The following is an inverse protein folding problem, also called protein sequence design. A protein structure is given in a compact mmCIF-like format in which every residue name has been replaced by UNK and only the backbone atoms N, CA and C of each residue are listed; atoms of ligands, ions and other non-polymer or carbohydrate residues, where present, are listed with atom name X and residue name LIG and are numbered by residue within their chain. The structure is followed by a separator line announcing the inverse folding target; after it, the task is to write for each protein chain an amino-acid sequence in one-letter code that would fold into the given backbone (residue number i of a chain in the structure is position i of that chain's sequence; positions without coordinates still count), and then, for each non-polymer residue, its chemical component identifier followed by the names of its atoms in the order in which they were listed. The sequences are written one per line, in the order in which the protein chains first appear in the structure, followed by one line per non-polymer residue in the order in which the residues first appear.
data_IF_602739147094
#
_entry.id   IF_602739147094
#
_cell.length_a   1.000
_cell.length_b   1.000
_cell.length_c   1.000
_cell.angle_alpha   90.00
_cell.angle_beta   90.00
_cell.angle_gamma   90.00
#
_symmetry.space_group_name_H-M   'P 1'
#
loop_
_entity.id
_entity.type
_entity.pdbx_description
1 polymer ?
#
# COMPACT_ATOMS: atom_id res chain seq x y z
N UNK A 1 -9.23 -13.59 31.14
CA UNK A 1 -8.63 -12.98 30.27
C UNK A 1 -8.85 -11.62 29.89
N UNK A 2 -8.47 -10.63 30.69
CA UNK A 2 -9.38 -9.16 29.90
C UNK A 2 -9.41 -9.01 28.72
N UNK A 3 -10.40 -8.52 28.23
CA UNK A 3 -10.67 -8.25 26.87
C UNK A 3 -9.57 -7.53 26.17
N UNK A 4 -8.46 -8.07 25.50
CA UNK A 4 -7.39 -7.12 24.39
C UNK A 4 -8.63 -6.10 24.30
N UNK A 5 -9.62 -6.01 23.64
CA UNK A 5 -10.56 -5.12 23.43
C UNK A 5 -10.69 -3.72 24.22
N UNK A 6 -10.50 -3.70 24.88
CA UNK A 6 -10.97 -2.95 26.33
C UNK A 6 -10.17 -2.27 26.78
N UNK A 7 -9.47 -2.80 26.92
CA UNK A 7 -7.98 -1.89 27.63
C UNK A 7 -6.99 -0.51 26.33
N UNK A 8 -7.22 -0.21 25.46
CA UNK A 8 -6.66 0.31 24.49
C UNK A 8 -7.72 1.28 23.81
N UNK A 9 -7.72 2.59 23.47
CA UNK A 9 -8.23 3.38 23.01
C UNK A 9 -8.59 3.18 21.31
N UNK A 10 -7.34 2.09 20.75
CA UNK A 10 -7.41 2.06 19.58
C UNK A 10 -8.68 1.37 18.85
N UNK A 11 -9.74 0.99 20.25
CA UNK A 11 -11.17 0.47 19.37
C UNK A 11 -12.03 1.02 19.69
N UNK A 12 -12.12 2.01 20.16
CA UNK A 12 -12.72 3.34 20.63
C UNK A 12 -13.60 3.44 19.00
N UNK A 13 -14.81 3.44 19.22
CA UNK A 13 -15.46 3.67 17.73
C UNK A 13 -15.62 2.64 17.18
N UNK A 14 -15.15 1.45 17.50
CA UNK A 14 -14.82 0.59 16.00
C UNK A 14 -16.52 -0.65 16.22
N UNK A 15 -16.76 -0.98 15.72
CA UNK A 15 -18.11 -1.66 15.59
C UNK A 15 -17.81 -3.28 15.36
N UNK A 16 -18.48 -4.17 15.73
CA UNK A 16 -18.33 -6.01 15.86
C UNK A 16 -19.81 -6.33 15.61
N UNK A 17 -19.73 -6.61 14.71
CA UNK A 17 -21.45 -7.73 14.32
C UNK A 17 -21.02 -8.83 15.15
N UNK A 18 -20.34 -9.17 15.74
CA UNK A 18 -19.64 -10.46 16.24
C UNK A 18 -19.34 -10.44 17.91
N UNK A 19 -19.52 -11.38 18.43
CA UNK A 19 -19.00 -11.78 20.20
C UNK A 19 -17.28 -12.16 20.35
N UNK A 20 -16.88 -11.38 21.68
CA UNK A 20 -15.40 -11.97 21.46
C UNK A 20 -15.64 -13.94 21.74
N UNK A 21 -17.03 -14.72 22.15
CA UNK A 21 -16.53 -15.63 22.21
C UNK A 21 -16.78 -16.49 20.74
N UNK A 22 -17.08 -15.94 19.93
CA UNK A 22 -17.74 -16.55 18.57
C UNK A 22 -16.18 -16.11 17.63
N UNK A 23 -14.97 -14.76 17.79
CA UNK A 23 -13.65 -14.94 17.83
C UNK A 23 -13.23 -15.82 18.66
N UNK A 24 -13.10 -16.48 19.81
CA UNK A 24 -12.12 -17.21 20.82
C UNK A 24 -12.49 -18.95 19.99
N UNK A 25 -13.86 -18.85 19.62
CA UNK A 25 -14.23 -20.26 19.06
C UNK A 25 -13.46 -20.48 17.68
N UNK A 26 -13.48 -19.30 17.05
CA UNK A 26 -12.93 -19.40 15.69
C UNK A 26 -11.66 -19.41 15.01
N UNK A 27 -10.92 -19.27 16.90
CA UNK A 27 -9.64 -18.94 16.69
C UNK A 27 -8.76 -20.45 17.19
N UNK A 28 -7.77 -20.88 16.21
CA UNK A 28 -7.26 -22.51 16.97
C UNK A 28 -6.62 -22.40 17.98
N UNK A 29 -6.35 -23.37 18.71
CA UNK A 29 -5.77 -24.06 19.56
C UNK A 29 -4.69 -23.26 19.76
N UNK A 30 -3.70 -23.09 18.70
CA UNK A 30 -2.49 -22.80 18.72
C UNK A 30 -2.04 -21.61 18.52
N UNK A 31 -2.08 -20.51 19.51
CA UNK A 31 -1.51 -19.05 19.23
C UNK A 31 -0.39 -18.60 18.46
N UNK A 32 -0.17 -18.38 16.90
CA UNK A 32 0.37 -17.95 16.12
C UNK A 32 0.28 -17.06 16.03
N UNK A 33 1.79 -16.03 16.40
CA UNK A 33 2.90 -14.69 16.47
C UNK A 33 2.75 -14.09 14.86
N UNK A 34 2.12 -13.13 14.46
CA UNK A 34 2.49 -12.55 13.23
C UNK A 34 3.36 -11.13 13.34
N UNK A 35 4.04 -11.70 13.60
CA UNK A 35 5.36 -10.44 14.43
C UNK A 35 5.45 -9.11 13.01
N UNK A 36 5.73 -9.54 12.03
CA UNK A 36 5.84 -8.35 10.83
C UNK A 36 4.50 -7.63 10.94
N UNK A 37 3.04 -8.04 10.86
CA UNK A 37 1.94 -7.72 10.33
C UNK A 37 1.51 -6.96 12.01
N UNK A 38 1.86 -7.73 13.06
CA UNK A 38 1.04 -6.96 14.46
C UNK A 38 2.38 -5.56 14.76
N UNK A 39 3.18 -5.57 14.65
CA UNK A 39 4.87 -4.50 14.38
C UNK A 39 4.15 -3.57 13.41
N UNK A 40 4.05 -3.43 12.30
CA UNK A 40 3.66 -2.88 11.31
C UNK A 40 2.32 -2.27 11.47
N UNK A 41 1.06 -3.00 12.15
CA UNK A 41 0.08 -2.51 12.38
C UNK A 41 0.03 -1.32 13.64
N UNK A 42 0.27 -1.34 13.76
CA UNK A 42 1.01 -0.97 15.34
C UNK A 42 1.64 0.32 14.93
N UNK A 43 2.53 0.51 14.18
CA UNK A 43 3.68 1.40 13.65
C UNK A 43 2.78 2.65 12.78
N UNK A 44 1.74 1.41 11.61
CA UNK A 44 0.78 2.34 11.17
C UNK A 44 0.13 3.43 11.72
N UNK A 45 -0.95 2.91 12.85
CA UNK A 45 -1.42 3.29 13.28
C UNK A 45 -1.04 4.52 14.64
N UNK A 46 0.00 4.07 14.95
CA UNK A 46 0.89 5.50 15.81
C UNK A 46 1.00 6.69 14.51
N UNK A 47 1.57 6.48 13.14
CA UNK A 47 1.35 7.43 12.10
C UNK A 47 0.65 7.71 12.08
N UNK A 48 -1.28 7.84 11.78
CA UNK A 48 -1.96 8.04 11.32
C UNK A 48 -2.60 8.43 12.55
N UNK A 49 -2.67 8.52 13.85
CA UNK A 49 -3.24 9.02 14.71
C UNK A 49 -2.29 10.07 15.53
N UNK A 50 -1.31 10.48 14.75
CA UNK A 50 -0.13 11.62 15.45
C UNK A 50 -0.87 12.44 15.92
N UNK A 51 -1.70 13.23 15.56
CA UNK A 51 -2.37 14.51 15.61
C UNK A 51 -2.11 15.69 14.72
N UNK A 52 -2.54 16.80 15.07
CA UNK A 52 -2.14 18.29 14.09
C UNK A 52 -2.09 17.62 12.34
N UNK A 53 -1.51 18.46 11.73
CA UNK A 53 -1.36 18.35 10.73
C UNK A 53 -0.59 17.45 9.88
N UNK A 54 -0.18 15.96 10.73
CA UNK A 54 0.59 15.27 10.26
C UNK A 54 0.00 14.11 9.46
N UNK A 55 0.53 13.47 8.51
CA UNK A 55 0.43 12.88 7.46
C UNK A 55 1.54 11.85 6.97
N UNK A 56 1.63 11.01 6.34
CA UNK A 56 2.54 9.77 5.69
C UNK A 56 2.05 9.71 4.25
N UNK A 57 3.09 10.53 3.71
CA UNK A 57 3.30 9.56 1.64
C UNK A 57 3.70 8.47 1.90
N UNK A 58 3.41 7.90 0.82
CA UNK A 58 3.42 6.46 0.62
C UNK A 58 3.55 6.28 -1.03
N UNK A 59 4.46 5.23 -2.14
CA UNK A 59 4.12 4.96 -3.13
C UNK A 59 3.88 3.60 -3.06
N UNK A 60 3.42 3.49 -4.36
CA UNK A 60 3.10 1.90 -4.67
C UNK A 60 4.48 1.32 -5.08
N UNK A 61 4.90 0.32 -4.51
CA UNK A 61 6.57 -0.47 -4.79
C UNK A 61 5.83 -1.76 -5.73
N UNK A 62 6.50 -2.21 -6.47
CA UNK A 62 6.33 -3.08 -7.47
C UNK A 62 7.21 -4.14 -7.09
N UNK A 63 8.01 -3.97 -6.38
CA UNK A 63 9.19 -4.94 -6.27
C UNK A 63 9.68 -4.79 -4.65
N UNK A 64 10.21 -5.74 -3.87
CA UNK A 64 10.90 -5.78 -2.96
C UNK A 64 11.94 -4.90 -2.78
N UNK A 65 13.07 -4.63 -4.01
CA UNK A 65 14.61 -3.64 -4.78
C UNK A 65 13.37 -2.00 -4.51
N UNK A 66 12.21 -1.79 -4.94
CA UNK A 66 12.56 -0.63 -4.64
C UNK A 66 11.54 -0.11 -3.91
N UNK A 67 10.73 -1.32 -2.84
CA UNK A 67 10.43 -0.68 -1.33
C UNK A 67 11.64 -0.75 -0.29
N UNK A 68 12.56 -1.12 -0.29
CA UNK A 68 14.06 -1.21 0.35
C UNK A 68 14.72 0.31 -0.07
N UNK A 69 15.14 0.86 -1.68
CA UNK A 69 14.92 1.89 -1.81
C UNK A 69 14.25 2.96 -1.41
N UNK A 70 13.18 2.95 -1.14
CA UNK A 70 12.13 3.40 -0.80
C UNK A 70 12.05 4.02 0.93
N UNK A 71 12.34 2.65 1.91
CA UNK A 71 13.48 2.92 2.86
C UNK A 71 14.37 3.52 3.23
N UNK A 72 15.07 3.46 2.88
CA UNK A 72 16.52 4.43 2.43
C UNK A 72 16.33 5.46 2.41
N UNK A 73 15.15 5.98 1.05
CA UNK A 73 14.93 7.68 0.92
C UNK A 73 14.00 8.02 1.98
N UNK A 74 13.51 7.65 3.01
CA UNK A 74 13.08 8.23 4.34
C UNK A 74 11.70 7.92 4.12
N UNK A 75 11.13 7.55 3.08
CA UNK A 75 9.71 6.87 3.54
C UNK A 75 9.24 6.05 4.58
N UNK A 76 8.29 6.85 5.18
CA UNK A 76 7.56 5.96 6.14
C UNK A 76 6.69 4.61 6.41
N UNK A 77 6.09 4.60 4.78
CA UNK A 77 4.78 3.22 4.30
C UNK A 77 5.04 2.72 3.14
N UNK A 78 4.70 2.16 2.72
CA UNK A 78 4.96 1.33 1.52
C UNK A 78 3.05 1.08 1.25
N UNK A 79 2.81 1.90 0.04
CA UNK A 79 1.26 1.23 -0.32
C UNK A 79 1.43 0.12 -1.86
N UNK A 80 0.98 -1.20 -1.22
CA UNK A 80 1.11 -2.30 -2.71
C UNK A 80 -0.65 -1.99 -3.62
N UNK A 81 0.06 -1.80 -4.09
CA UNK A 81 -1.28 -1.18 -5.78
C UNK A 81 -1.84 -2.70 -6.42
N UNK A 82 -2.89 -2.92 -5.97
CA UNK A 82 -3.59 -4.07 -7.15
C UNK A 82 -3.77 -4.13 -8.38
N UNK A 83 -4.00 -2.80 -9.01
CA UNK A 83 -3.18 -1.96 -10.55
C UNK A 83 -1.82 -2.53 -10.71
N UNK A 84 -0.65 -2.76 -10.16
CA UNK A 84 0.00 -2.76 -10.08
C UNK A 84 0.52 -4.26 -10.14
N UNK A 85 -0.05 -5.21 -9.43
CA UNK A 85 -0.18 -6.65 -9.19
C UNK A 85 -0.98 -6.98 -10.24
N UNK A 86 -1.86 -6.95 -10.86
CA UNK A 86 -2.50 -6.90 -12.14
C UNK A 86 -1.65 -6.59 -13.52
N UNK A 87 -1.15 -5.63 -13.76
CA UNK A 87 -0.03 -5.52 -14.46
C UNK A 87 1.18 -5.85 -14.95
N UNK A 88 1.50 -6.32 -13.67
CA UNK A 88 2.75 -6.82 -13.97
C UNK A 88 3.49 -7.72 -12.59
N UNK A 89 2.81 -8.10 -11.60
CA UNK A 89 3.34 -8.89 -10.63
C UNK A 89 2.17 -10.37 -10.00
N UNK A 90 1.31 -10.83 -10.97
CA UNK A 90 0.52 -11.55 -10.77
C UNK A 90 1.02 -13.11 -11.09
N UNK A 91 0.12 -14.18 -10.05
CA UNK A 91 0.83 -15.28 -10.09
C UNK A 91 -0.36 -15.74 -11.51
N UNK A 92 -0.75 -15.22 -12.20
CA UNK A 92 -1.10 -16.28 -13.33
C UNK A 92 -0.08 -15.63 -14.71
N UNK A 93 0.76 -15.26 -14.05
CA UNK A 93 2.27 -14.80 -15.05
C UNK A 93 1.50 -13.87 -15.96
N UNK A 94 0.52 -12.76 -16.10
CA UNK A 94 0.01 -12.17 -17.57
C UNK A 94 -0.08 -11.20 -17.02
N UNK A 95 0.03 -9.82 -17.93
CA UNK A 95 -0.57 -8.95 -18.24
C UNK A 95 -1.80 -8.62 -18.14
N UNK A 96 -2.49 -7.96 -17.27
CA UNK A 96 -4.48 -7.77 -16.92
C UNK A 96 -4.39 -6.44 -16.44
N UNK A 97 -5.17 -5.54 -16.90
CA UNK A 97 -6.43 -4.25 -16.60
C UNK A 97 -6.55 -4.95 -15.26
N UNK A 98 -6.56 -3.21 -14.42
CA UNK A 98 -7.42 -3.84 -13.07
C UNK A 98 -9.10 -4.41 -12.80
N UNK A 99 -9.05 -5.28 -12.88
CA UNK A 99 -10.79 -5.88 -13.03
C UNK A 99 -10.42 -7.17 -12.02
N UNK A 100 -9.64 -7.40 -11.06
CA UNK A 100 -9.29 -8.91 -10.29
C UNK A 100 -9.46 -10.20 -11.12
N UNK A 101 -8.53 -9.77 -12.46
CA UNK A 101 -8.96 -11.41 -13.14
C UNK A 101 -7.13 -11.77 -12.55
N UNK A 102 -6.76 -11.48 -12.09
CA UNK A 102 -5.60 -11.99 -11.44
C UNK A 102 -5.83 -12.94 -10.09
N UNK A 103 -5.14 -14.26 -9.44
CA UNK A 103 -5.45 -14.82 -8.49
C UNK A 103 -5.06 -14.12 -7.00
N UNK A 104 -6.32 -13.93 -6.39
CA UNK A 104 -6.41 -13.64 -5.27
C UNK A 104 -5.50 -13.35 -4.30
N UNK A 105 -4.54 -14.34 -4.14
CA UNK A 105 -3.69 -14.41 -3.62
C UNK A 105 -1.97 -13.34 -3.91
N UNK A 106 -2.25 -12.71 -5.15
CA UNK A 106 -1.14 -12.59 -5.96
C UNK A 106 -0.27 -11.42 -5.26
N UNK A 107 -1.66 -10.34 -4.48
CA UNK A 107 -1.11 -9.11 -3.74
C UNK A 107 -0.24 -9.85 -2.36
N UNK A 108 -0.80 -10.76 -1.86
CA UNK A 108 -0.15 -10.84 -0.75
C UNK A 108 1.05 -11.99 -0.36
N UNK A 109 1.43 -12.57 -1.71
CA UNK A 109 2.40 -12.69 -2.40
C UNK A 109 3.41 -11.61 -2.16
N UNK A 110 3.24 -10.44 -3.01
CA UNK A 110 4.12 -9.60 -3.58
C UNK A 110 4.24 -9.01 -1.73
N UNK A 111 3.51 -8.60 -0.93
CA UNK A 111 3.65 -7.75 0.08
C UNK A 111 4.50 -9.16 0.99
N UNK A 112 4.61 -10.17 0.84
CA UNK A 112 5.96 -11.36 1.20
C UNK A 112 6.90 -10.85 0.79
N UNK A 113 7.25 -10.60 -0.40
CA UNK A 113 8.45 -10.52 -1.22
C UNK A 113 9.06 -9.24 -0.68
N UNK A 114 8.25 -8.02 -0.48
CA UNK A 114 8.72 -7.11 0.10
C UNK A 114 9.16 -7.26 1.28
N UNK A 115 8.31 -8.04 2.30
CA UNK A 115 8.76 -8.28 3.67
C UNK A 115 10.22 -8.83 3.71
N UNK A 116 10.12 -9.99 2.63
CA UNK A 116 11.34 -10.69 2.57
C UNK A 116 12.79 -9.79 2.20
N UNK A 117 12.30 -8.93 1.47
CA UNK A 117 13.53 -7.38 0.80
C UNK A 117 13.69 -6.90 1.86
N UNK A 118 12.94 -6.58 3.02
CA UNK A 118 13.43 -5.56 4.33
C UNK A 118 13.93 -6.70 4.83
N UNK A 119 13.56 -7.87 5.37
CA UNK A 119 14.28 -8.82 6.01
C UNK A 119 15.49 -8.42 5.81
N UNK A 120 16.28 -8.67 4.51
CA UNK A 120 17.41 -9.17 4.13
C UNK A 120 18.16 -7.73 4.07
N UNK A 121 17.70 -6.76 3.67
CA UNK A 121 18.31 -5.32 4.01
C UNK A 121 18.97 -5.24 5.43
N UNK A 122 17.89 -5.50 6.25
CA UNK A 122 17.38 -5.58 7.97
C UNK A 122 18.64 -6.56 8.57
N UNK A 123 18.92 -7.19 8.15
CA UNK A 123 19.96 -8.17 8.59
C UNK A 123 21.43 -8.07 7.68
N UNK A 124 21.92 -7.65 6.48
CA UNK A 124 23.20 -7.19 5.99
C UNK A 124 23.29 -5.46 6.76
N UNK A 125 22.61 -4.45 7.10
CA UNK A 125 22.40 -3.32 7.72
C UNK A 125 23.14 -3.69 9.45
N UNK A 126 22.46 -5.00 9.97
CA UNK A 126 22.54 -5.47 11.24
C UNK A 126 23.90 -6.15 11.41
N UNK A 127 24.36 -6.89 10.55
CA UNK A 127 25.69 -7.29 10.92
C UNK A 127 26.95 -6.25 10.08
N UNK A 128 26.60 -5.56 9.52
CA UNK A 128 27.60 -4.40 9.25
C UNK A 128 27.53 -3.18 10.24
N UNK A 129 27.11 -3.23 11.16
CA UNK A 129 26.50 -2.13 12.68
C UNK A 129 25.97 -0.96 12.03
N UNK A 130 25.50 -1.29 11.27
CA UNK A 130 24.44 -0.26 10.23
C UNK A 130 23.06 -0.22 10.93
N UNK A 131 22.61 0.70 11.96
CA UNK A 131 20.87 0.76 12.26
C UNK A 131 20.36 1.73 12.15
N UNK A 132 20.63 3.02 11.21
CA UNK A 132 20.03 4.24 10.34
C UNK A 132 18.85 4.03 9.81
N UNK A 133 18.88 3.06 9.07
CA UNK A 133 17.33 3.00 8.34
C UNK A 133 16.34 1.70 9.01
N UNK A 134 15.61 2.34 9.34
CA UNK A 134 14.23 1.03 9.72
C UNK A 134 13.86 0.76 8.73
N UNK A 135 14.10 -0.75 7.87
CA UNK A 135 13.44 -0.77 6.87
C UNK A 135 12.17 -1.60 6.92
N UNK A 136 11.71 -2.10 8.20
CA UNK A 136 10.40 -2.72 8.26
C UNK A 136 9.21 -1.67 8.57
N UNK A 137 8.62 -0.49 6.87
CA UNK A 137 8.13 -0.15 6.98
C UNK A 137 6.53 -0.80 7.20
N UNK A 138 5.50 -0.15 7.86
CA UNK A 138 4.18 -0.71 7.14
C UNK A 138 3.62 -0.44 5.48
N UNK A 139 2.74 -1.71 5.58
CA UNK A 139 2.83 -1.80 4.33
C UNK A 139 0.73 -1.65 3.98
N UNK A 140 0.21 -1.05 3.29
CA UNK A 140 -1.24 -0.57 3.16
C UNK A 140 -1.57 -1.66 1.81
N UNK A 141 -2.01 -2.54 1.95
CA UNK A 141 -2.17 -3.48 0.64
C UNK A 141 -3.66 -3.92 -0.14
N UNK A 142 -3.47 -3.83 -0.97
CA UNK A 142 -4.75 -3.37 -1.60
C UNK A 142 -5.15 -5.01 -1.98
N UNK A 143 -6.88 -5.38 -1.21
CA UNK A 143 -7.40 -6.32 -0.82
C UNK A 143 -8.62 -6.42 -2.48
N UNK A 144 -8.54 -5.46 -3.31
CA UNK A 144 -9.85 -4.89 -4.36
C UNK A 144 -11.52 -4.80 -3.74
N UNK A 145 -12.42 -5.57 -4.18
CA UNK A 145 -13.63 -5.64 -3.33
C UNK A 145 -13.64 -6.84 -3.01
N UNK A 146 -12.37 -7.74 -2.71
CA UNK A 146 -12.89 -8.74 -1.73
C UNK A 146 -12.55 -10.08 -2.66
N UNK A 147 -12.69 -10.31 -3.71
CA UNK A 147 -11.96 -11.14 -4.81
C UNK A 147 -13.52 -12.16 -4.61
N UNK A 148 -15.01 -11.89 -4.31
CA UNK A 148 -15.90 -12.55 -3.63
C UNK A 148 -16.66 -12.08 -2.85
N UNK A 149 -17.55 -12.99 -2.18
CA UNK A 149 -18.21 -12.27 -0.67
C UNK A 149 -17.34 -12.19 0.79
N UNK A 150 -17.92 -11.96 1.77
CA UNK A 150 -17.30 -12.05 2.70
C UNK A 150 -16.77 -13.33 2.82
N UNK A 151 -16.54 -14.39 3.03
CA UNK A 151 -15.70 -15.51 3.41
C UNK A 151 -14.61 -15.21 2.67
N UNK A 152 -14.40 -14.70 1.27
CA UNK A 152 -13.26 -14.59 0.09
C UNK A 152 -12.20 -13.21 0.91
N UNK A 153 -13.62 -12.37 1.36
CA UNK A 153 -12.49 -11.08 2.24
C UNK A 153 -12.02 -11.50 3.46
N UNK A 154 -12.26 -12.32 4.55
CA UNK A 154 -12.30 -13.15 5.53
C UNK A 154 -10.81 -13.73 5.26
N UNK A 155 -10.41 -14.39 4.32
CA UNK A 155 -9.48 -15.30 4.07
C UNK A 155 -8.49 -14.83 3.24
N UNK A 156 -8.88 -13.36 2.52
CA UNK A 156 -7.48 -12.90 2.10
C UNK A 156 -7.34 -11.97 3.01
N UNK A 157 -7.85 -11.57 3.89
CA UNK A 157 -7.45 -10.74 5.22
C UNK A 157 -6.29 -11.89 5.94
N UNK A 158 -6.38 -13.06 6.35
CA UNK A 158 -6.00 -13.66 6.42
C UNK A 158 -4.38 -14.52 5.87
N UNK A 159 -4.37 -13.82 4.86
CA UNK A 159 -3.02 -14.27 3.59
C UNK A 159 -2.59 -12.97 3.76
N UNK A 160 -3.23 -11.48 3.91
CA UNK A 160 -2.25 -10.24 3.89
C UNK A 160 -1.50 -10.59 5.07
N UNK A 161 -2.16 -10.71 6.64
CA UNK A 161 -1.57 -10.69 8.08
C UNK A 161 -0.39 -11.97 7.97
N UNK A 162 -0.60 -13.37 7.15
CA UNK A 162 0.44 -14.13 6.93
C UNK A 162 1.78 -13.51 6.19
N UNK A 163 1.63 -12.97 5.08
CA UNK A 163 2.43 -12.38 4.43
C UNK A 163 3.22 -11.40 5.12
N UNK A 164 2.61 -10.30 6.30
CA UNK A 164 2.98 -9.29 7.21
C UNK A 164 2.53 -8.01 6.34
N UNK A 165 1.23 -7.42 6.08
CA UNK A 165 0.75 -6.71 5.83
C UNK A 165 0.37 -5.78 6.99
N UNK A 166 0.17 -4.67 6.77
CA UNK A 166 -0.08 -3.92 8.24
C UNK A 166 -1.60 -3.12 8.45
N UNK A 167 -1.46 -2.59 6.83
CA UNK A 167 -2.99 -2.57 6.78
C UNK A 167 -3.71 -2.81 5.43
N UNK A 168 -5.37 -3.25 5.39
CA UNK A 168 -5.87 -3.48 3.93
C UNK A 168 -6.81 -2.38 3.76
N UNK A 169 -6.85 -2.67 2.77
CA UNK A 169 -8.52 -1.90 1.98
C UNK A 169 -9.40 -2.75 1.28
N UNK A 170 -10.43 -2.39 1.29
CA UNK A 170 -11.25 -3.00 0.57
C UNK A 170 -12.28 -1.92 0.12
N UNK A 171 -13.00 -2.19 -0.76
CA UNK A 171 -14.11 -1.46 -2.26
C UNK A 171 -15.38 -2.09 -1.98
N UNK A 172 -15.84 -0.96 -2.40
CA UNK A 172 -17.89 -1.24 -2.15
C UNK A 172 -18.12 -1.89 -3.30
N UNK A 173 -17.17 -1.87 -4.47
CA UNK A 173 -17.84 -3.04 -5.85
C UNK A 173 -18.21 -3.69 -5.96
N UNK A 174 -18.81 -4.40 -6.63
CA UNK A 174 -19.61 -5.83 -6.98
C UNK A 174 -17.97 -6.45 -7.75
N UNK A 175 -17.32 -7.67 -6.91
CA UNK A 175 -16.17 -8.30 -7.06
C UNK A 175 -15.76 -8.78 -8.46
N UNK A 176 -17.37 -9.13 -8.85
CA UNK A 176 -17.58 -10.02 -10.50
C UNK A 176 -17.39 -8.47 -11.77
N UNK A 177 -17.35 -7.38 -11.48
CA UNK A 177 -17.67 -6.23 -12.10
C UNK A 177 -16.99 -4.94 -12.21
N UNK A 178 -15.68 -5.78 -10.88
CA UNK A 178 -14.39 -4.60 -10.32
C UNK A 178 -13.99 -3.83 -11.56
N UNK A 179 -14.24 -2.28 -11.48
CA UNK A 179 -12.79 -1.86 -12.56
C UNK A 179 -12.02 -0.88 -11.72
N UNK A 180 -11.04 -0.27 -12.05
CA UNK A 180 -9.81 0.27 -11.43
C UNK A 180 -10.81 2.22 -11.59
N UNK A 181 -10.71 2.91 -10.43
CA UNK A 181 -11.66 3.66 -9.66
C UNK A 181 -11.70 4.78 -10.69
N UNK A 182 -10.62 5.13 -11.30
CA UNK A 182 -11.06 5.97 -12.54
C UNK A 182 -11.89 5.66 -14.07
N UNK A 183 -12.20 3.95 -13.92
CA UNK A 183 -12.43 3.77 -15.03
C UNK A 183 -14.53 3.83 -14.85
N UNK A 184 -14.98 3.39 -16.00
CA UNK A 184 -16.67 3.68 -16.02
C UNK A 184 -17.01 2.11 -15.77
N UNK A 185 -18.53 2.03 -16.07
CA UNK A 185 -18.76 0.87 -15.67
C UNK A 185 -18.68 0.17 -14.43
N UNK A 186 -18.80 0.45 -13.39
CA UNK A 186 -18.31 0.26 -11.91
C UNK A 186 -19.47 0.10 -11.44
N UNK A 187 -19.69 -1.20 -10.41
CA UNK A 187 -21.10 -1.67 -9.85
C UNK A 187 -20.52 -1.17 -8.39
N UNK A 188 -21.81 -1.06 -7.92
CA UNK A 188 -21.34 -0.96 -6.00
C UNK A 188 -22.51 -2.39 -5.62
N UNK A 189 -21.66 -2.87 -4.42
CA UNK A 189 -22.64 -3.74 -3.67
C UNK A 189 -23.74 -2.71 -2.49
N UNK A 190 -24.84 -3.10 -2.23
CA UNK A 190 -25.20 -2.35 -1.07
C UNK A 190 -24.52 -2.28 -0.38
N UNK A 191 -24.55 -0.98 0.52
CA UNK A 191 -24.11 -0.67 1.36
C UNK A 191 -23.91 -1.61 2.83
N UNK A 192 -25.06 -2.15 2.89
CA UNK A 192 -24.99 -3.77 4.54
C UNK A 192 -23.97 -4.69 3.23
N UNK A 193 -23.81 -4.69 2.50
CA UNK A 193 -23.29 -6.21 1.93
C UNK A 193 -21.59 -5.96 2.24
N UNK A 194 -21.41 -4.74 2.13
CA UNK A 194 -19.95 -4.19 1.95
C UNK A 194 -19.26 -3.56 3.50
N UNK A 195 -20.46 -3.63 4.69
CA UNK A 195 -20.24 -3.60 5.73
C UNK A 195 -19.45 -5.13 6.07
N UNK A 196 -20.15 -6.09 5.56
CA UNK A 196 -19.97 -7.51 6.13
C UNK A 196 -19.01 -7.78 5.35
N UNK A 197 -18.33 -7.22 4.65
CA UNK A 197 -16.95 -7.35 4.02
C UNK A 197 -16.10 -6.72 5.01
N UNK A 198 -16.24 -5.45 5.59
CA UNK A 198 -15.26 -5.25 6.55
C UNK A 198 -15.61 -5.76 7.86
N UNK A 199 -16.59 -5.96 8.20
CA UNK A 199 -16.63 -7.24 9.31
C UNK A 199 -16.08 -8.41 9.12
N UNK A 200 -16.16 -9.07 8.14
CA UNK A 200 -15.37 -10.23 7.95
C UNK A 200 -13.28 -10.00 7.68
N UNK A 201 -12.48 -8.61 7.16
CA UNK A 201 -11.84 -8.26 7.31
C UNK A 201 -11.35 -8.20 8.80
N UNK A 202 -12.02 -7.51 9.66
CA UNK A 202 -12.06 -7.33 11.16
C UNK A 202 -11.70 -8.64 11.99
N UNK A 203 -13.19 -9.57 11.55
CA UNK A 203 -13.04 -10.77 12.29
C UNK A 203 -11.71 -11.85 11.82
N UNK A 204 -11.41 -11.34 10.71
CA UNK A 204 -10.18 -12.26 10.45
C UNK A 204 -9.07 -11.74 11.08
N UNK A 205 -8.61 -10.52 11.26
CA UNK A 205 -7.92 -9.68 12.30
C UNK A 205 -7.79 -9.82 13.54
N UNK A 206 -9.36 -10.12 14.56
CA UNK A 206 -9.55 -10.80 15.66
C UNK A 206 -8.92 -11.77 15.95
N UNK A 207 -9.20 -12.75 14.61
CA UNK A 207 -9.10 -14.15 15.17
C UNK A 207 -7.13 -14.39 15.16
N UNK A 208 -6.72 -14.00 13.75
CA UNK A 208 -5.83 -14.23 14.46
C UNK A 208 -4.74 -12.79 15.34
N UNK A 209 -5.21 -12.28 16.24
CA UNK A 209 -4.88 -11.64 16.94
C UNK A 209 -3.72 -10.11 16.56
N UNK A 210 -4.17 -9.84 15.34
CA UNK A 210 -3.65 -8.97 14.86
C UNK A 210 -4.24 -7.32 14.98
N UNK A 211 -3.63 -6.71 15.39
CA UNK A 211 -4.16 -5.03 15.20
C UNK A 211 -4.01 -4.41 14.52
N UNK A 212 -4.91 -4.94 13.25
CA UNK A 212 -4.48 -4.67 11.46
C UNK A 212 -5.38 -3.56 11.42
N UNK A 213 -5.09 -2.38 10.49
CA UNK A 213 -5.61 -1.28 9.84
C UNK A 213 -6.33 -1.51 8.73
N UNK A 214 -7.58 -1.20 9.09
CA UNK A 214 -8.58 -1.47 8.05
C UNK A 214 -9.22 -0.01 7.08
N UNK A 215 -9.07 0.03 6.23
CA UNK A 215 -9.31 0.87 5.17
C UNK A 215 -10.85 0.50 4.54
N UNK A 216 -11.83 1.47 4.67
CA UNK A 216 -13.22 1.58 3.79
C UNK A 216 -12.95 2.28 2.67
N UNK A 217 -13.01 2.07 1.40
CA UNK A 217 -13.13 2.48 0.13
C UNK A 217 -14.50 2.72 -0.18
N UNK A 218 -14.90 3.86 -0.82
CA UNK A 218 -16.11 3.69 -1.40
C UNK A 218 -16.21 4.50 -2.89
N UNK A 219 -16.40 4.21 -4.11
CA UNK A 219 -16.06 4.65 -5.34
C UNK A 219 -17.59 5.45 -5.54
N UNK A 220 -18.09 4.84 -4.89
CA UNK A 220 -19.95 5.91 -5.03
C UNK A 220 -19.50 7.69 -5.71
N UNK A 221 -18.58 7.88 -6.08
CA UNK A 221 -18.26 9.29 -6.45
C UNK A 221 -18.57 9.45 -7.82
N UNK A 222 -18.00 8.26 -8.57
CA UNK A 222 -18.28 8.00 -9.60
C UNK A 222 -19.03 6.54 -10.26
N UNK A 223 -19.37 5.73 -9.46
CA UNK A 223 -20.48 4.54 -9.35
C UNK A 223 -21.34 5.21 -10.01
N UNK A 224 -22.31 4.68 -11.23
CA UNK A 224 -23.45 4.91 -11.27
C UNK A 224 -24.45 4.07 -11.39
N UNK A 225 -24.12 2.70 -10.51
CA UNK A 225 -25.02 1.45 -10.59
C UNK A 225 -24.42 0.68 -9.51
N UNK A 226 -26.14 0.26 -8.98
CA UNK A 226 -25.90 -0.96 -7.49
C UNK A 226 -26.50 -1.97 -7.85
N UNK A 227 -26.14 -3.11 -7.23
CA UNK A 227 -26.37 -4.20 -7.70
C UNK A 227 -28.39 -4.69 -7.14
N UNK A 228 -28.40 -3.84 -6.24
CA UNK A 228 -29.85 -3.63 -5.33
C UNK A 228 -30.09 -3.07 -4.83
N UNK A 229 -31.47 -2.60 -4.60
CA UNK A 229 -32.28 -1.58 -3.78
C UNK A 229 -32.47 -1.88 -2.33
N UNK A 230 -32.43 -3.27 -1.57
CA UNK A 230 -32.47 -3.65 -0.48
C UNK A 230 -32.19 -3.00 0.82
N UNK A 231 -30.65 -2.40 0.17
CA UNK A 231 -30.38 -1.37 1.58
C UNK A 231 -31.32 0.29 1.45
N UNK A 232 -32.27 0.50 2.88
CA UNK A 232 -32.41 1.41 2.36
C UNK A 232 -32.23 2.89 2.69
N UNK A 233 -30.38 3.00 2.79
CA UNK A 233 -29.61 4.04 3.05
C UNK A 233 -28.89 4.26 1.47
N UNK A 234 -28.73 3.31 0.43
CA UNK A 234 -28.80 3.30 -0.98
C UNK A 234 -29.95 3.99 -1.78
N UNK A 235 -31.45 3.65 -1.58
CA UNK A 235 -32.13 4.17 -2.43
C UNK A 235 -32.52 5.24 -2.59
N UNK A 236 -32.00 6.18 -1.78
CA UNK A 236 -32.28 8.10 -2.15
C UNK A 236 -31.59 8.36 -2.71
N UNK A 237 -30.39 7.80 -3.52
CA UNK A 237 -29.78 7.99 -4.73
C UNK A 237 -30.00 7.04 -5.86
N UNK A 238 -31.22 6.21 -5.65
CA UNK A 238 -31.26 5.09 -6.99
C UNK A 238 -32.02 6.19 -8.57
N UNK A 239 -32.10 5.93 -9.19
CA UNK A 239 -32.99 6.45 -10.63
C UNK A 239 -34.51 5.98 -10.87
N UNK A 240 -34.72 4.74 -10.33
CA UNK A 240 -35.55 3.99 -10.72
C UNK A 240 -35.28 3.35 -12.01
N UNK A 241 -34.58 3.75 -12.74
CA UNK A 241 -34.06 2.83 -14.22
C UNK A 241 -33.33 1.61 -13.16
N UNK A 242 -33.34 0.73 -14.79
CA UNK A 242 -32.33 -0.72 -14.42
C UNK A 242 -31.64 -0.44 -15.75
N UNK A 243 -30.12 -1.37 -15.86
CA UNK A 243 -29.79 -1.37 -16.95
C UNK A 243 -30.36 -2.97 -17.53
N UNK A 244 -30.09 -3.18 -18.66
CA UNK A 244 -30.23 -4.65 -19.51
C UNK A 244 -29.82 -6.07 -18.29
N UNK A 245 -28.75 -6.28 -17.60
CA UNK A 245 -28.06 -6.91 -16.70
C UNK A 245 -28.84 -6.86 -15.50
N UNK A 246 -29.84 -6.26 -15.45
CA UNK A 246 -30.40 -5.80 -13.91
C UNK A 246 -30.31 -5.05 -12.92
N UNK A 247 -29.01 -4.33 -13.03
CA UNK A 247 -28.51 -3.71 -11.87
C UNK A 247 -29.66 -1.96 -11.74
N UNK A 248 -29.56 -1.89 -10.76
CA UNK A 248 -30.15 -0.09 -10.93
C UNK A 248 -28.88 0.84 -10.76
N UNK A 249 -29.77 1.62 -11.38
CA UNK A 249 -29.15 3.17 -12.06
C UNK A 249 -29.07 4.09 -11.11
N UNK A 250 -28.03 4.80 -10.58
CA UNK A 250 -27.33 5.36 -9.22
C UNK A 250 -26.90 6.70 -9.71
N UNK A 251 -27.35 8.16 -9.17
CA UNK A 251 -27.22 9.14 -9.27
C UNK A 251 -25.52 9.52 -8.83
N UNK A 252 -24.49 8.28 -9.16
CA UNK A 252 -23.43 8.79 -8.74
C UNK A 252 -22.95 10.41 -8.10
N UNK A 253 -22.03 10.83 -7.08
CA UNK A 253 -21.40 11.94 -6.81
C UNK A 253 -20.57 11.69 -5.30
N UNK A 254 -20.47 12.87 -4.66
CA UNK A 254 -19.63 12.97 -4.13
C UNK A 254 -20.81 12.70 -2.17
N UNK A 255 -22.47 13.55 -2.77
CA UNK A 255 -23.11 13.16 -2.02
C UNK A 255 -23.75 11.88 -1.36
N UNK A 256 -23.30 10.93 -2.84
CA UNK A 256 -23.56 9.22 -2.18
C UNK A 256 -22.57 8.88 -1.50
N UNK A 257 -21.31 8.80 -2.23
CA UNK A 257 -19.70 8.66 -1.04
C UNK A 257 -20.28 9.23 0.08
N UNK A 258 -20.24 10.32 0.36
CA UNK A 258 -20.63 10.61 1.65
C UNK A 258 -21.30 9.71 2.53
N UNK A 259 -22.47 9.33 2.11
CA UNK A 259 -23.92 8.94 2.55
C UNK A 259 -23.05 7.25 3.17
N UNK A 260 -22.24 6.86 2.09
CA UNK A 260 -21.96 5.30 2.53
C UNK A 260 -20.42 5.33 3.32
N UNK A 261 -19.70 6.35 2.60
CA UNK A 261 -18.50 6.51 4.16
C UNK A 261 -18.89 6.91 5.72
N UNK A 262 -20.06 7.82 5.76
CA UNK A 262 -20.40 7.86 7.47
C UNK A 262 -21.18 6.60 7.85
N UNK A 263 -21.58 5.62 6.54
CA UNK A 263 -21.99 3.92 6.99
C UNK A 263 -21.14 3.24 7.30
N UNK A 264 -19.44 3.20 6.71
CA UNK A 264 -18.84 2.17 7.30
C UNK A 264 -17.72 2.73 7.99
N UNK A 265 -17.75 3.96 8.36
CA UNK A 265 -17.22 4.30 9.20
C UNK A 265 -16.91 3.92 10.94
N UNK A 266 -17.93 3.38 11.33
CA UNK A 266 -17.64 2.56 12.50
C UNK A 266 -17.31 1.35 12.36
N UNK A 267 -16.89 0.71 10.72
CA UNK A 267 -16.46 -0.92 10.44
C UNK A 267 -15.02 -0.38 10.28
N UNK A 268 -14.66 0.29 9.86
CA UNK A 268 -13.08 0.70 9.33
C UNK A 268 -12.55 1.40 10.21
N UNK A 269 -11.03 1.77 10.33
CA UNK A 269 -10.20 2.59 10.84
C UNK A 269 -10.01 3.67 10.22
N UNK A 270 -10.21 3.82 8.66
CA UNK A 270 -9.73 4.84 7.87
C UNK A 270 -11.00 4.86 6.64
N UNK A 271 -11.43 5.87 6.66
CA UNK A 271 -12.34 6.48 5.26
C UNK A 271 -11.19 6.73 4.12
N UNK A 272 -12.11 6.14 2.84
CA UNK A 272 -11.18 6.61 1.61
C UNK A 272 -12.31 6.78 0.27
N UNK A 273 -12.39 8.01 0.08
CA UNK A 273 -13.09 8.22 -1.27
C UNK A 273 -12.75 8.78 -2.40
N UNK A 274 -12.91 7.27 -3.67
CA UNK A 274 -11.99 7.45 -4.83
C UNK A 274 -12.42 8.93 -5.27
N UNK A 275 -11.96 9.04 -5.77
CA UNK A 275 -12.01 10.60 -6.55
C UNK A 275 -11.30 10.84 -8.01
N UNK A 276 -12.05 11.55 -8.98
CA UNK A 276 -11.87 11.75 -10.61
C UNK A 276 -10.37 12.72 -11.17
N UNK A 277 -10.34 13.82 -10.02
CA UNK A 277 -9.57 14.93 -10.29
C UNK A 277 -8.76 15.29 -8.98
N UNK A 278 -7.69 15.96 -8.63
CA UNK A 278 -6.99 16.61 -7.86
C UNK A 278 -8.44 17.79 -7.36
N UNK A 279 -8.76 17.43 -6.81
CA UNK A 279 -9.86 18.80 -6.09
C UNK A 279 -9.95 18.83 -4.67
N UNK A 280 -9.61 20.17 -3.46
CA UNK A 280 -9.65 20.79 -2.76
C UNK A 280 -10.85 20.45 -1.79
N UNK A 281 -11.92 21.08 -2.64
CA UNK A 281 -13.14 21.55 -1.97
C UNK A 281 -13.97 20.03 -1.68
N UNK A 282 -13.64 19.38 -3.07
CA UNK A 282 -14.52 18.15 -2.77
C UNK A 282 -13.68 17.48 -1.79
N UNK A 283 -12.64 17.08 -1.75
CA UNK A 283 -11.38 16.77 -0.42
C UNK A 283 -12.47 17.40 1.02
N UNK A 284 -12.37 18.78 0.88
CA UNK A 284 -13.09 19.26 2.26
C UNK A 284 -14.10 19.31 2.58
N UNK A 285 -15.19 18.73 1.56
CA UNK A 285 -16.78 18.53 1.89
C UNK A 285 -16.53 17.46 2.09
N UNK A 286 -15.98 16.38 2.10
CA UNK A 286 -15.64 14.93 2.42
C UNK A 286 -15.39 14.44 3.50
N UNK A 287 -14.23 15.18 4.11
CA UNK A 287 -13.75 15.51 5.57
C UNK A 287 -14.38 15.91 6.59
N UNK A 288 -14.77 17.27 6.28
CA UNK A 288 -15.72 18.14 7.15
C UNK A 288 -17.46 17.06 7.22
N UNK A 289 -17.54 16.58 6.47
CA UNK A 289 -19.09 15.41 6.89
C UNK A 289 -18.32 14.14 7.46
N UNK A 290 -17.57 13.76 7.36
CA UNK A 290 -17.09 12.90 7.96
C UNK A 290 -16.51 13.16 9.41
N UNK A 291 -15.68 14.29 9.48
CA UNK A 291 -15.79 14.94 11.36
C UNK A 291 -16.84 15.25 11.83
N UNK A 292 -17.85 15.92 11.06
CA UNK A 292 -19.17 16.27 12.18
C UNK A 292 -19.35 15.13 12.78
N UNK A 293 -19.54 13.72 12.35
CA UNK A 293 -20.19 12.78 12.84
C UNK A 293 -19.26 11.76 13.83
N UNK A 294 -17.69 12.07 13.34
CA UNK A 294 -16.55 10.63 13.68
C UNK A 294 -15.08 11.80 13.66
N UNK A 295 -15.33 12.26 14.75
CA UNK A 295 -13.96 13.40 15.01
C UNK A 295 -12.91 12.96 15.07
N UNK A 296 -11.97 13.25 14.42
CA UNK A 296 -10.50 12.66 14.27
C UNK A 296 -10.82 11.42 13.61
N UNK A 297 -11.46 10.97 13.02
CA UNK A 297 -11.22 9.80 11.88
C UNK A 297 -10.68 10.18 11.02
N UNK A 298 -9.56 9.44 10.84
CA UNK A 298 -8.38 9.34 9.44
C UNK A 298 -8.49 8.99 8.25
N UNK A 299 -8.28 9.64 7.30
CA UNK A 299 -8.76 9.70 5.88
C UNK A 299 -7.52 9.19 5.12
N UNK A 300 -8.02 8.45 4.59
CA UNK A 300 -6.40 8.28 2.80
C UNK A 300 -6.96 8.57 1.97
N UNK A 301 -5.86 9.77 0.90
CA UNK A 301 -6.12 9.97 -0.37
C UNK A 301 -5.38 9.22 -1.59
N UNK A 302 -6.00 9.14 -2.50
CA UNK A 302 -5.23 8.42 -3.50
C UNK A 302 -4.36 9.58 -4.43
N UNK A 303 -3.65 10.06 -4.63
CA UNK A 303 -2.70 11.21 -5.45
C UNK A 303 -2.49 10.50 -6.48
N UNK A 304 -2.89 10.10 -7.55
CA UNK A 304 -3.63 9.52 -8.59
C UNK A 304 -2.67 9.65 -9.50
N UNK A 305 -2.06 8.96 -10.25
CA UNK A 305 -1.33 9.25 -12.01
C UNK A 305 -2.08 9.24 -12.54
N UNK A 306 -3.56 8.86 -12.14
CA UNK A 306 -4.25 9.15 -13.62
C UNK A 306 -4.90 10.43 -13.74
N UNK A 307 -4.84 10.97 -12.82
CA UNK A 307 -5.28 12.58 -12.47
C UNK A 307 -3.81 13.70 -13.46
N UNK A 308 -4.25 14.20 -14.78
CA UNK A 308 -3.24 14.86 -15.03
C UNK A 308 -3.21 16.44 -14.64
N UNK A 309 -1.95 16.24 -13.13
CA UNK A 309 -2.16 16.65 -12.24
C UNK A 309 -1.74 18.36 -12.71
N UNK A 310 -0.68 18.86 -13.76
CA UNK A 310 -0.45 20.38 -14.78
C UNK A 310 -1.89 20.34 -15.21
N UNK A 311 -2.66 19.49 -15.68
CA UNK A 311 -3.70 20.46 -16.68
C UNK A 311 -4.98 20.85 -15.61
N UNK A 312 -4.69 20.36 -14.50
CA UNK A 312 -5.92 20.70 -13.54
C UNK A 312 -5.34 21.76 -12.45
N UNK A 313 -4.19 22.09 -12.38
CA UNK A 313 -3.60 23.20 -11.03
C UNK A 313 -2.29 23.19 -11.30
N UNK A 314 -2.14 24.73 -10.90
CA UNK A 314 -0.58 25.23 -11.08
C UNK A 314 0.42 24.75 -10.25
N UNK A 315 1.37 25.34 -10.55
CA UNK A 315 2.72 24.49 -9.55
C UNK A 315 2.71 24.99 -7.94
N UNK A 316 2.03 25.79 -7.75
CA UNK A 316 1.54 26.56 -6.68
C UNK A 316 1.04 25.67 -5.61
N UNK A 317 -0.17 25.45 -6.72
CA UNK A 317 -0.98 24.56 -5.82
C UNK A 317 -0.28 22.97 -5.39
N UNK A 318 -0.10 22.58 -6.69
CA UNK A 318 0.80 21.58 -6.23
C UNK A 318 1.49 21.57 -5.42
N UNK A 319 2.20 22.15 -5.16
CA UNK A 319 3.33 22.17 -4.32
C UNK A 319 3.13 22.16 -2.63
N UNK A 320 1.57 22.80 -2.72
CA UNK A 320 0.97 22.30 -1.20
C UNK A 320 -0.49 21.69 -1.22
N UNK A 321 -0.75 20.80 -1.96
CA UNK A 321 -1.79 20.28 -2.12
C UNK A 321 -2.02 19.18 -1.04
N UNK A 322 -0.89 17.94 -0.80
CA UNK A 322 -0.56 17.36 0.14
C UNK A 322 -0.79 17.85 1.77
N UNK A 323 0.10 18.71 1.82
CA UNK A 323 0.00 19.80 3.12
C UNK A 323 -1.36 20.37 3.40
N UNK A 324 -2.31 20.52 2.44
CA UNK A 324 -3.71 21.33 2.46
C UNK A 324 -4.66 19.79 2.83
N UNK A 325 -4.44 18.30 2.67
CA UNK A 325 -5.01 16.81 2.54
C UNK A 325 -4.98 16.81 4.09
N UNK A 326 -3.55 17.03 4.29
CA UNK A 326 -3.34 16.75 5.82
C UNK A 326 -3.93 17.72 6.71
N UNK A 327 -4.25 18.89 6.70
CA UNK A 327 -4.75 19.99 7.37
C UNK A 327 -5.88 19.31 7.60
N UNK A 328 -6.76 18.49 6.38
CA UNK A 328 -8.29 18.20 6.43
C UNK A 328 -8.34 16.72 7.46
N UNK A 329 -7.31 16.27 7.21
CA UNK A 329 -7.15 14.76 8.31
C UNK A 329 -7.46 13.58 7.12
N UNK A 330 -6.54 13.84 5.92
CA UNK A 330 -6.17 13.05 5.43
C UNK A 330 -4.80 12.19 5.29
N UNK A 331 -4.44 11.55 6.49
CA UNK A 331 -3.30 11.13 7.14
C UNK A 331 -2.27 9.96 6.59
N UNK A 332 -3.03 9.37 5.54
CA UNK A 332 -2.46 8.24 4.74
C UNK A 332 -2.63 8.87 3.09
N UNK A 333 -1.33 9.44 2.29
CA UNK A 333 -1.99 10.11 0.91
C UNK A 333 -0.84 9.39 0.41
N UNK A 334 -1.04 8.55 -0.42
CA UNK A 334 0.04 7.17 -1.57
C UNK A 334 -0.26 8.00 -3.50
N UNK A 335 0.82 7.59 -3.96
CA UNK A 335 0.87 7.49 -5.78
C UNK A 335 0.67 5.73 -5.56
N UNK A 336 -0.51 5.16 -6.41
CA UNK A 336 -0.66 4.00 -6.69
C UNK A 336 0.24 3.79 -7.69
N UNK A 337 0.86 4.11 -8.46
CA UNK A 337 1.02 3.43 -9.69
C UNK A 337 2.99 4.45 -9.46
N UNK A 338 3.26 4.54 -8.65
CA UNK A 338 4.56 5.13 -8.78
C UNK A 338 5.71 4.16 -9.17
N UNK A 339 5.52 2.75 -8.62
CA UNK A 339 6.57 1.65 -9.17
C UNK A 339 6.38 1.74 -10.41
N UNK A 340 5.09 1.21 -11.10
CA UNK A 340 5.21 0.87 -12.36
C UNK A 340 5.73 1.88 -13.63
N UNK A 341 5.32 3.48 -12.90
CA UNK A 341 5.99 4.58 -14.12
C UNK A 341 7.18 5.05 -14.00
N UNK A 342 8.09 4.83 -12.72
CA UNK A 342 9.26 5.01 -12.45
C UNK A 342 10.25 3.96 -13.03
N UNK A 343 9.68 2.57 -13.03
CA UNK A 343 10.33 1.58 -14.22
C UNK A 343 10.55 1.71 -15.49
N UNK A 344 9.27 1.42 -15.93
CA UNK A 344 8.57 1.75 -17.50
C UNK A 344 9.68 3.00 -17.89
N UNK A 345 9.49 3.98 -17.06
CA UNK A 345 9.65 5.26 -17.71
C UNK A 345 11.86 5.07 -17.51
N UNK A 346 12.11 4.95 -16.97
CA UNK A 346 13.60 4.75 -16.67
C UNK A 346 14.19 3.66 -17.66
N UNK A 347 13.61 2.75 -17.72
CA UNK A 347 13.67 1.51 -19.06
C UNK A 347 13.60 2.29 -20.18
N UNK A 348 12.83 2.83 -20.26
CA UNK A 348 12.31 2.73 -21.95
C UNK A 348 13.32 4.06 -22.11
N UNK A 349 13.73 5.32 -21.63
CA UNK A 349 14.75 6.04 -21.51
C UNK A 349 15.95 5.75 -21.96
N UNK A 350 16.46 4.67 -20.98
CA UNK A 350 17.76 3.92 -21.39
C UNK A 350 17.81 2.82 -22.94
N UNK A 351 17.03 2.39 -22.88
CA UNK A 351 16.71 1.73 -23.67
C UNK A 351 16.61 2.12 -25.44
N UNK A 352 16.00 3.47 -25.14
CA UNK A 352 16.33 4.56 -26.35
C UNK A 352 17.18 5.17 -26.59
N UNK A 353 17.84 5.94 -25.76
CA UNK A 353 19.28 6.28 -25.77
C UNK A 353 20.57 5.31 -26.23
N UNK A 354 20.57 3.89 -25.50
CA UNK A 354 21.49 2.72 -25.72
C UNK A 354 21.62 2.19 -26.99
N UNK A 355 20.26 2.11 -27.36
CA UNK A 355 20.33 1.90 -29.30
C UNK A 355 21.05 2.50 -29.99
N UNK A 356 21.50 3.77 -29.65
CA UNK A 356 22.43 4.27 -30.87
C UNK A 356 23.62 4.78 -30.15
N UNK A 357 23.77 5.07 -29.09
CA UNK A 357 24.97 5.24 -28.00
C UNK A 357 25.03 4.57 -27.47
N UNK A 358 25.31 2.98 -27.19
CA UNK A 358 25.29 1.52 -26.24
C UNK A 358 25.89 2.50 -25.26
N UNK A 359 27.09 2.04 -24.61
CA UNK A 359 27.19 2.60 -23.28
C UNK A 359 27.46 3.79 -23.00
N UNK A 360 27.66 4.29 -24.07
CA UNK A 360 27.56 5.88 -23.24
C UNK A 360 26.43 6.08 -23.03
N UNK A 361 25.33 5.80 -23.07
CA UNK A 361 23.89 6.00 -22.60
C UNK A 361 23.61 5.37 -21.19
N UNK A 362 24.83 4.16 -20.70
CA UNK A 362 24.09 3.38 -19.57
C UNK A 362 25.20 3.97 -18.61
N UNK A 363 26.33 4.69 -19.24
CA UNK A 363 27.25 5.52 -17.86
C UNK A 363 26.28 6.82 -17.30
N UNK A 364 25.58 7.39 -17.98
CA UNK A 364 25.19 7.91 -17.31
C UNK A 364 23.56 7.70 -15.74
N UNK A 365 23.23 6.70 -15.94
CA UNK A 365 22.67 5.92 -14.80
C UNK A 365 23.51 5.70 -13.74
N UNK A 366 25.00 5.06 -14.05
CA UNK A 366 25.90 4.87 -12.97
C UNK A 366 26.12 5.62 -12.43
N UNK A 367 26.58 6.81 -13.12
CA UNK A 367 27.37 8.53 -12.69
C UNK A 367 26.27 8.74 -11.58
N UNK A 368 24.81 9.02 -12.27
CA UNK A 368 23.70 9.13 -11.55
C UNK A 368 23.33 8.43 -10.11
N UNK A 369 23.66 7.07 -10.16
CA UNK A 369 23.72 6.53 -9.03
C UNK A 369 24.64 6.65 -7.62
N UNK A 370 26.20 6.68 -8.30
CA UNK A 370 26.77 7.53 -7.95
C UNK A 370 27.05 8.71 -7.12
N UNK A 371 26.04 9.39 -7.47
CA UNK A 371 25.89 10.65 -7.06
C UNK A 371 24.57 10.86 -6.08
N UNK A 372 23.73 10.49 -6.15
CA UNK A 372 22.97 9.45 -5.23
C UNK A 372 23.50 8.92 -3.59
N UNK A 373 24.40 8.27 -4.28
CA UNK A 373 24.95 7.69 -2.89
C UNK A 373 25.04 8.04 -1.72
N UNK A 374 25.62 9.59 -1.77
CA UNK A 374 25.73 10.78 -0.57
C UNK A 374 24.20 10.54 0.27
N UNK A 375 23.14 10.37 -0.41
CA UNK A 375 21.81 10.72 -0.05
C UNK A 375 20.87 9.04 0.46
N UNK A 376 22.18 8.31 0.40
CA UNK A 376 21.94 6.78 1.13
C UNK A 376 21.14 5.63 -0.18
N UNK A 377 21.60 6.22 -1.25
CA UNK A 377 21.27 4.84 -2.03
C UNK A 377 22.66 4.33 -2.43
N UNK A 378 22.33 2.92 -2.55
CA UNK A 378 23.85 2.17 -2.20
C UNK A 378 23.37 0.92 -3.26
N UNK A 379 22.26 0.45 -4.22
CA UNK A 379 22.19 -0.13 -4.86
C UNK A 379 23.43 -0.35 -6.52
N UNK A 380 24.08 0.61 -6.14
CA UNK A 380 25.38 0.73 -7.36
C UNK A 380 26.23 -0.38 -6.48
N UNK A 381 25.92 -1.14 -5.38
CA UNK A 381 26.90 -1.51 -5.03
C UNK A 381 25.96 -3.40 -5.07
N UNK A 382 25.87 -3.73 -6.25
CA UNK A 382 24.70 -4.55 -6.57
C UNK A 382 24.88 -5.92 -5.51
N UNK A 383 26.39 -6.45 -5.63
CA UNK A 383 26.56 -7.54 -4.70
C UNK A 383 26.04 -7.32 -3.33
N UNK A 384 26.42 -5.90 -2.61
CA UNK A 384 26.15 -6.41 -1.41
C UNK A 384 24.62 -5.86 -1.04
N UNK A 385 23.68 -5.32 -1.91
CA UNK A 385 22.71 -5.05 -1.90
C UNK A 385 21.78 -5.94 -1.53
N UNK A 386 22.22 -7.25 -2.44
CA UNK A 386 21.45 -8.39 -2.09
C UNK A 386 22.26 -9.90 -1.34
N UNK A 387 22.97 -9.19 -0.43
CA UNK A 387 23.29 -10.14 0.45
C UNK A 387 24.75 -10.94 0.39
N UNK A 388 25.44 -10.74 -0.74
CA UNK A 388 26.84 -11.64 -0.77
C UNK A 388 27.60 -11.30 0.67
N UNK A 389 27.70 -10.53 0.90
CA UNK A 389 28.92 -10.11 2.36
C UNK A 389 27.93 -11.30 3.35
N UNK A 390 26.71 -11.08 3.86
CA UNK A 390 26.07 -11.61 4.63
C UNK A 390 26.14 -13.18 4.35
N UNK A 391 25.52 -13.65 3.12
CA UNK A 391 26.34 -15.44 2.95
C UNK A 391 27.95 -15.50 3.31
N UNK A 392 28.91 -14.55 3.10
CA UNK A 392 30.13 -15.07 2.93
C UNK A 392 30.61 -14.85 4.59
N UNK A 393 29.65 -14.24 5.35
CA UNK A 393 29.81 -14.33 6.96
C UNK A 393 28.73 -15.76 7.50
N UNK A 394 28.10 -15.95 7.08
CA UNK A 394 27.28 -17.47 6.84
C UNK A 394 28.01 -18.79 6.79
N UNK A 395 29.18 -18.51 5.50
CA UNK A 395 29.94 -19.52 5.31
C UNK A 395 31.52 -19.76 6.06
N UNK A 396 31.73 -18.71 6.58
CA UNK A 396 32.74 -18.44 7.38
C UNK A 396 32.42 -19.14 9.07
N UNK A 397 30.69 -18.61 9.17
CA UNK A 397 30.25 -19.32 10.60
C UNK A 397 30.50 -20.83 10.76
N UNK A 398 29.81 -21.48 9.37
CA UNK A 398 29.95 -22.81 9.25
C UNK A 398 31.30 -23.31 8.85
N UNK A 399 32.66 -22.85 8.42
CA UNK A 399 33.66 -23.78 8.75
C UNK A 399 34.31 -22.98 9.99
N UNK A 400 33.96 -22.57 10.92
CA UNK A 400 35.15 -22.14 12.23
C UNK A 400 35.65 -21.14 11.42
N UNK A 401 35.69 -19.81 10.72
CA UNK A 401 36.34 -18.95 10.58
C UNK A 401 37.32 -19.38 9.22
N UNK A 402 37.58 -20.71 8.68
CA UNK A 402 38.11 -20.91 7.87
C UNK A 402 37.73 -21.06 6.19
N UNK A 403 36.35 -20.33 5.48
CA UNK A 403 36.17 -20.76 4.78
C UNK A 403 37.47 -19.59 3.21
N UNK A 404 37.68 -20.74 2.21
CA UNK A 404 38.71 -19.79 1.27
C UNK A 404 37.48 -19.54 0.09
N UNK A 405 36.06 -19.94 0.41
CA UNK A 405 35.11 -19.71 -0.59
C UNK A 405 34.05 -18.52 -0.61
N UNK A 406 34.67 -17.46 -0.10
CA UNK A 406 34.10 -16.10 0.17
C UNK A 406 33.96 -15.39 -0.84
N UNK A 407 32.96 -14.97 -1.55
CA UNK A 407 32.34 -14.16 -2.26
C UNK A 407 33.34 -12.67 -2.49
N UNK A 408 33.02 -11.72 -1.66
CA UNK A 408 32.91 -10.37 -1.57
C UNK A 408 34.55 -10.18 -1.71
N UNK A 409 35.32 -11.11 -0.98
CA UNK A 409 37.10 -11.16 -0.81
C UNK A 409 37.74 -11.55 -2.58
N UNK A 410 38.37 -10.35 -2.95
CA UNK A 410 38.99 -10.20 -3.76
C UNK A 410 37.85 -10.02 -5.12
N UNK A 411 36.90 -9.18 -5.15
CA UNK A 411 35.94 -9.27 -5.72
C UNK A 411 35.83 -7.89 -6.78
N UNK A 412 35.59 -8.17 -8.11
CA UNK A 412 35.77 -6.71 -8.42
C UNK A 412 35.15 -5.41 -7.75
N UNK A 413 33.68 -5.85 -7.08
CA UNK A 413 33.17 -4.69 -6.82
C UNK A 413 33.55 -4.35 -5.29
N UNK A 414 34.44 -5.07 -4.72
CA UNK A 414 35.37 -4.21 -3.85
C UNK A 414 36.18 -3.30 -4.04
N UNK A 415 36.97 -3.65 -5.48
CA UNK A 415 38.22 -2.49 -6.02
C UNK A 415 37.65 -1.34 -6.36
N UNK A 416 36.44 -1.60 -7.18
CA UNK A 416 35.93 -0.83 -8.14
C UNK A 416 35.09 0.14 -7.58
N UNK A 417 34.49 -0.23 -6.13
CA UNK A 417 33.50 0.91 -5.37
C UNK A 417 34.11 1.42 -3.88
N UNK A 418 34.73 0.94 -3.86
CA UNK A 418 35.33 1.29 -2.11
C UNK A 418 35.77 2.77 -3.02
N UNK A 419 35.18 3.88 -1.93
CA UNK A 419 35.23 5.56 -1.46
C UNK A 419 36.65 5.83 -2.23
N UNK A 420 37.35 6.09 -3.63
CA UNK A 420 38.78 7.28 -3.36
C UNK A 420 38.32 8.25 -2.83
N UNK A 421 39.00 8.66 -1.85
CA UNK A 421 38.88 10.36 -1.54
C UNK A 421 38.68 11.36 -2.31
N UNK A 422 38.13 11.91 -2.77
CA UNK A 422 37.92 12.76 -3.52
C UNK A 422 39.16 13.41 -4.27
N UNK A 423 39.86 12.46 -6.01
CA UNK A 423 40.38 13.26 -6.45
C UNK A 423 39.59 14.72 -6.65
N UNK A 424 39.92 15.76 -6.78
CA UNK A 424 39.90 17.14 -7.00
C UNK A 424 40.60 17.30 -8.40
N UNK A 425 40.25 16.26 -9.18
CA UNK A 425 40.93 16.97 -10.63
C UNK A 425 41.33 18.31 -11.03
N UNK A 426 42.09 19.17 -10.59
CA UNK A 426 42.96 20.04 -10.92
C UNK A 426 43.01 19.73 -12.54
N UNK A 427 43.10 19.81 -13.11
CA UNK A 427 43.11 20.29 -14.84
C UNK A 427 43.54 21.59 -15.01
N UNK A 428 45.11 21.76 -15.37
CA UNK A 428 45.32 22.23 -16.10
C UNK A 428 44.43 22.71 -17.35
#
# INVERSE_FOLDING_TARGET
MASIYRKNNRWAGVMRDYTEEQVERLRGTLRIEYTLAKRGSEKLWEILTRGGDSYVNALGALTGGQATQMAKAGLRAIYLSGWQVAADNNDATQTYPDQSLYPAHSAAKLVQRINNAFTRADQISHMEGDHLVDFFLPIVADCEAGFGGPLNAYELTKAMIIAGASGVHFEDQLASEKKCGHMGGKVLVPTMQFIKTLNAARLASDTMGVPLVIVGRTDANAAALVTSDIDPRDRPFLTGERTPEGFYRSKAGLDQAIARALSYAPYCDVLWCETGKPNLNEARRFAEAVHARFPGKPLAYNCSPSFNWKANLSDEEIAVFQKELGKMGYRFQFVTLAGFHSLNHAMFKLAHDYKDNGMKAYTKIQEDEFAQASKGFTAHKHQREVGTSYFDAVAMALSGGRSSVTAMSGSTEEEQFVQRPNYVAAKL
#
